data_IF_230268262806
#
_entry.id   IF_230268262806
#
_cell.length_a   1.000
_cell.length_b   1.000
_cell.length_c   1.000
_cell.angle_alpha   90.00
_cell.angle_beta   90.00
_cell.angle_gamma   90.00
#
_symmetry.space_group_name_H-M   'P 1'
#
loop_
_entity.id
_entity.type
_entity.pdbx_description
1 polymer ?
#
# COMPACT_ATOMS: atom_id res chain seq x y z
N UNK A 1 24.17 6.35 -13.10
CA UNK A 1 23.78 7.56 -12.32
C UNK A 1 22.08 8.09 -12.34
N UNK A 2 21.15 7.49 -10.96
CA UNK A 2 20.02 7.56 -11.60
C UNK A 2 19.63 9.04 -11.51
N UNK A 3 19.63 9.60 -11.88
CA UNK A 3 18.99 11.22 -12.32
C UNK A 3 17.61 11.23 -11.32
N UNK A 4 17.66 12.14 -10.73
CA UNK A 4 16.79 12.69 -9.96
C UNK A 4 15.46 13.63 -10.58
N UNK A 5 14.19 13.41 -10.96
CA UNK A 5 13.37 14.32 -11.40
C UNK A 5 13.37 15.43 -10.51
N UNK A 6 14.16 17.14 -11.42
CA UNK A 6 13.54 18.06 -11.29
C UNK A 6 12.48 18.59 -11.42
N UNK A 7 11.32 19.06 -9.89
CA UNK A 7 10.03 19.50 -9.88
C UNK A 7 10.15 20.82 -10.48
N UNK A 8 9.51 21.04 -11.46
CA UNK A 8 9.66 22.60 -12.00
C UNK A 8 8.53 23.67 -11.35
N UNK A 9 7.47 22.56 -11.26
CA UNK A 9 6.23 23.20 -10.21
C UNK A 9 5.76 22.84 -9.51
N UNK A 10 4.46 22.93 -8.41
CA UNK A 10 4.29 22.24 -7.01
C UNK A 10 2.93 21.79 -7.91
N UNK A 11 2.60 21.48 -9.21
CA UNK A 11 1.21 20.74 -10.18
C UNK A 11 1.76 19.50 -10.13
N UNK A 12 3.28 19.76 -10.86
CA UNK A 12 4.23 18.21 -11.00
C UNK A 12 3.90 17.04 -9.79
N UNK A 13 4.23 17.97 -8.41
CA UNK A 13 4.55 17.26 -6.74
C UNK A 13 3.19 16.51 -6.64
N UNK A 14 1.98 17.52 -7.44
CA UNK A 14 0.76 16.66 -6.35
C UNK A 14 0.55 15.51 -8.07
N UNK A 15 0.86 15.59 -8.79
CA UNK A 15 0.64 14.58 -9.62
C UNK A 15 1.10 13.33 -9.19
N UNK A 16 2.65 13.43 -9.21
CA UNK A 16 3.47 12.84 -8.84
C UNK A 16 3.02 11.80 -7.32
N UNK A 17 2.73 12.93 -6.45
CA UNK A 17 1.80 11.97 -5.33
C UNK A 17 0.90 11.42 -5.82
N UNK A 18 -0.11 11.91 -6.07
CA UNK A 18 -1.65 11.10 -6.89
C UNK A 18 -1.33 9.70 -7.79
N UNK A 19 -0.21 9.74 -8.36
CA UNK A 19 0.19 9.04 -9.12
C UNK A 19 0.64 7.24 -8.00
N UNK A 20 1.57 7.95 -6.72
CA UNK A 20 2.10 6.97 -6.20
C UNK A 20 0.71 6.60 -4.79
N UNK A 21 0.05 7.32 -4.66
CA UNK A 21 -1.34 7.33 -3.71
C UNK A 21 -2.87 6.30 -4.69
N UNK A 22 -2.79 6.19 -5.77
CA UNK A 22 -3.56 5.38 -6.54
C UNK A 22 -2.99 4.55 -7.12
N UNK A 23 -2.01 4.88 -7.55
CA UNK A 23 -0.85 3.80 -7.96
C UNK A 23 -1.10 2.21 -6.94
N UNK A 24 -0.59 2.70 -5.89
CA UNK A 24 -0.49 1.55 -4.68
C UNK A 24 -1.99 1.06 -4.54
N UNK A 25 -3.17 1.90 -4.63
CA UNK A 25 -4.37 0.81 -4.53
C UNK A 25 -5.06 0.07 -5.85
N UNK A 26 -4.30 0.41 -7.15
CA UNK A 26 -4.31 -0.23 -8.07
C UNK A 26 -3.26 -2.23 -7.89
N UNK A 27 -2.05 -1.04 -7.34
CA UNK A 27 -1.45 -2.36 -7.20
C UNK A 27 -2.19 -3.65 -6.42
N UNK A 28 -2.23 -2.98 -5.19
CA UNK A 28 -2.67 -4.03 -4.12
C UNK A 28 -3.82 -4.53 -4.66
N UNK A 29 -4.86 -3.87 -5.34
CA UNK A 29 -6.20 -4.44 -5.80
C UNK A 29 -5.55 -5.84 -6.75
N UNK A 30 -5.01 -5.59 -7.61
CA UNK A 30 -4.03 -6.30 -8.57
C UNK A 30 -3.85 -7.65 -7.87
N UNK A 31 -2.53 -7.29 -6.49
CA UNK A 31 -2.45 -8.58 -5.92
C UNK A 31 -2.98 -8.88 -4.83
N UNK A 32 -4.59 -8.39 -4.71
CA UNK A 32 -5.54 -9.40 -3.72
C UNK A 32 -6.06 -10.25 -4.92
N UNK A 33 -6.17 -10.01 -6.19
CA UNK A 33 -6.88 -10.76 -7.30
C UNK A 33 -5.96 -12.06 -7.73
N UNK A 34 -4.86 -11.67 -7.90
CA UNK A 34 -3.96 -13.01 -7.78
C UNK A 34 -3.28 -14.06 -6.72
N UNK A 35 -3.77 -13.37 -5.51
CA UNK A 35 -3.64 -13.95 -4.34
C UNK A 35 -4.71 -14.50 -3.72
N UNK A 36 -6.06 -14.27 -4.36
CA UNK A 36 -7.06 -15.11 -4.59
C UNK A 36 -6.51 -16.48 -4.91
N UNK A 37 -5.81 -16.67 -5.56
CA UNK A 37 -5.25 -18.13 -6.46
C UNK A 37 -4.61 -19.24 -5.27
N UNK A 38 -3.58 -18.21 -4.55
CA UNK A 38 -3.02 -18.73 -3.52
C UNK A 38 -4.06 -19.52 -2.31
N UNK A 39 -4.89 -19.02 -2.27
CA UNK A 39 -6.08 -19.33 -1.13
C UNK A 39 -6.31 -20.60 -1.61
N UNK A 40 -6.33 -21.18 -2.70
CA UNK A 40 -7.19 -21.82 -2.48
C UNK A 40 -5.60 -23.58 -2.91
N UNK A 41 -4.89 -23.28 -2.47
CA UNK A 41 -3.44 -23.93 -2.75
C UNK A 41 -2.85 -24.38 -1.19
N UNK A 42 -2.97 -23.15 -0.78
CA UNK A 42 -2.40 -22.89 0.59
C UNK A 42 -3.37 -23.23 1.93
N UNK A 43 -2.97 -23.42 3.28
CA UNK A 43 -3.40 -23.94 4.62
C UNK A 43 -4.07 -22.17 4.81
N UNK A 44 -4.62 -21.58 5.68
CA UNK A 44 -5.12 -20.54 5.95
C UNK A 44 -4.28 -19.70 6.46
N UNK A 45 -3.61 -19.96 7.57
CA UNK A 45 -3.18 -19.71 8.25
C UNK A 45 -1.81 -18.80 7.56
N UNK A 46 -0.97 -20.16 6.62
CA UNK A 46 -0.06 -19.71 5.85
C UNK A 46 -0.07 -18.59 4.39
N UNK A 47 -1.19 -19.01 3.88
CA UNK A 47 -1.71 -17.64 2.91
C UNK A 47 -1.78 -16.57 3.79
N UNK A 48 -2.38 -15.96 5.40
CA UNK A 48 -2.36 -14.81 5.85
C UNK A 48 -0.78 -14.12 6.13
N UNK A 49 0.20 -14.83 6.24
CA UNK A 49 1.56 -14.51 6.81
C UNK A 49 2.11 -14.27 5.64
N UNK A 50 1.88 -15.21 4.36
CA UNK A 50 2.60 -14.61 3.60
C UNK A 50 2.00 -13.70 2.78
N UNK A 51 1.05 -13.15 2.68
CA UNK A 51 0.26 -12.29 1.82
C UNK A 51 0.53 -11.04 2.73
N UNK A 52 0.93 -10.91 4.29
CA UNK A 52 1.17 -9.39 4.85
C UNK A 52 2.62 -9.53 4.30
N UNK A 53 3.55 -10.55 4.13
CA UNK A 53 4.89 -10.43 4.17
C UNK A 53 5.01 -9.97 2.55
N UNK A 54 4.40 -10.13 1.44
CA UNK A 54 4.64 -9.93 -0.03
C UNK A 54 4.40 -8.58 -0.08
N UNK A 55 2.92 -7.96 0.81
CA UNK A 55 2.72 -6.80 0.81
C UNK A 55 3.70 -5.44 1.53
N UNK A 56 3.76 -5.91 2.78
CA UNK A 56 5.07 -5.49 2.90
C UNK A 56 6.41 -5.28 1.97
N UNK A 57 7.36 -6.56 1.44
CA UNK A 57 8.22 -6.45 0.38
C UNK A 57 7.80 -5.26 -0.33
N UNK A 58 6.33 -5.63 -1.24
CA UNK A 58 5.91 -4.44 -1.80
C UNK A 58 5.62 -3.03 -1.49
N UNK A 59 5.72 -2.49 -1.16
CA UNK A 59 5.59 -1.32 -0.07
C UNK A 59 6.81 -0.27 0.17
N UNK A 60 7.95 -1.74 0.78
CA UNK A 60 9.62 -1.36 0.84
C UNK A 60 10.00 -1.21 -0.03
N UNK A 61 9.67 -2.08 -1.34
CA UNK A 61 10.66 -2.37 -2.37
C UNK A 61 10.57 -1.12 -3.10
N UNK A 62 8.47 -0.82 -3.35
CA UNK A 62 8.13 0.54 -4.32
C UNK A 62 9.04 1.66 -3.75
N UNK A 63 8.84 2.07 -2.46
CA UNK A 63 8.96 3.34 -1.59
C UNK A 63 10.32 3.22 -2.04
N UNK A 64 11.47 2.50 -1.69
CA UNK A 64 13.18 2.90 -2.06
C UNK A 64 13.34 2.78 -3.31
N UNK A 65 12.70 2.14 -4.00
CA UNK A 65 12.81 2.37 -5.55
C UNK A 65 12.57 3.41 -6.31
N UNK A 66 11.07 4.48 -5.83
CA UNK A 66 10.73 5.41 -6.43
C UNK A 66 11.47 6.94 -5.57
N UNK A 67 11.75 6.92 -4.53
CA UNK A 67 12.03 7.39 -3.52
C UNK A 67 14.07 8.27 -3.68
N UNK A 68 14.69 7.49 -4.50
CA UNK A 68 15.96 7.58 -5.55
C UNK A 68 15.39 8.53 -6.84
N UNK A 69 14.25 8.33 -7.19
CA UNK A 69 13.76 9.13 -8.66
C UNK A 69 12.95 9.76 -8.85
N UNK A 70 12.22 9.70 -7.92
CA UNK A 70 10.76 10.38 -7.43
C UNK A 70 10.00 10.52 -6.17
N UNK A 71 10.59 11.19 -5.47
CA UNK A 71 10.42 11.77 -4.05
C UNK A 71 8.93 11.44 -3.87
N UNK A 72 8.30 12.56 -4.81
CA UNK A 72 6.76 12.54 -4.06
C UNK A 72 5.64 11.58 -4.99
N UNK A 73 5.97 10.64 -5.43
CA UNK A 73 5.40 9.12 -5.81
C UNK A 73 5.62 8.14 -4.28
N UNK A 74 7.14 8.38 -4.07
CA UNK A 74 7.27 7.51 -2.82
C UNK A 74 6.27 7.96 -1.32
N UNK A 75 6.15 9.66 -1.44
CA UNK A 75 5.37 10.01 -0.38
C UNK A 75 3.99 9.61 -0.37
N UNK A 76 3.34 9.63 -2.08
CA UNK A 76 2.33 8.93 -2.02
C UNK A 76 1.78 7.57 -1.64
N UNK A 77 2.49 7.42 -1.77
CA UNK A 77 2.50 5.69 -1.18
C UNK A 77 2.92 5.12 0.35
N UNK A 78 3.66 6.04 1.04
CA UNK A 78 3.46 6.05 2.21
C UNK A 78 2.24 6.73 2.87
N UNK A 79 1.54 8.09 2.41
CA UNK A 79 0.65 8.41 2.87
C UNK A 79 -0.36 7.62 2.58
N UNK A 80 -1.10 6.73 1.43
CA UNK A 80 -2.25 5.79 1.66
C UNK A 80 -1.62 4.35 2.32
N UNK A 81 -0.31 4.24 2.50
CA UNK A 81 -0.36 2.99 3.77
C UNK A 81 -0.73 3.30 4.90
N UNK A 82 -0.40 4.77 5.19
CA UNK A 82 -0.69 5.17 6.79
C UNK A 82 -2.38 5.41 6.82
N UNK A 83 -3.22 5.62 5.60
CA UNK A 83 -4.70 6.05 5.69
C UNK A 83 -5.08 4.41 5.58
N UNK A 84 -4.39 3.45 5.30
CA UNK A 84 -4.63 2.25 4.77
C UNK A 84 -5.05 1.58 6.87
N UNK A 85 -3.89 2.13 7.43
CA UNK A 85 -3.57 1.62 8.64
C UNK A 85 -4.80 1.69 9.57
N UNK A 86 -5.14 3.66 9.72
CA UNK A 86 -5.64 3.84 10.04
C UNK A 86 -7.20 3.63 10.55
N UNK A 87 -7.76 3.34 9.14
CA UNK A 87 -9.05 2.38 8.48
C UNK A 87 -8.90 1.18 9.08
N UNK A 88 -8.20 0.39 8.86
CA UNK A 88 -8.38 -1.07 9.51
C UNK A 88 -8.09 -1.23 10.91
N UNK A 89 -7.40 0.20 11.31
CA UNK A 89 -8.05 0.21 13.16
C UNK A 89 -8.96 0.40 13.12
N UNK A 90 -10.09 1.31 12.72
CA UNK A 90 -11.01 1.94 13.12
C UNK A 90 -11.95 0.61 12.76
N UNK A 91 -11.65 -0.19 11.62
CA UNK A 91 -12.69 -1.30 11.62
C UNK A 91 -12.49 -2.06 12.67
N UNK A 92 -11.06 -2.61 13.16
CA UNK A 92 -10.84 -3.35 14.21
C UNK A 92 -11.58 -2.90 15.53
N UNK A 93 -11.79 -1.85 15.79
CA UNK A 93 -12.42 -0.64 17.00
C UNK A 93 -13.92 -0.88 16.86
N UNK A 94 -14.51 -0.56 15.89
CA UNK A 94 -16.51 -1.22 15.69
C UNK A 94 -16.64 -2.32 15.64
N UNK A 95 -15.48 -3.16 15.23
CA UNK A 95 -16.26 -4.65 15.18
C UNK A 95 -15.64 -5.42 16.49
N UNK A 96 -14.86 -4.69 17.43
CA UNK A 96 -14.58 -5.42 18.87
C UNK A 96 -15.83 -4.37 19.72
N UNK A 97 -16.12 -3.01 19.53
CA UNK A 97 -17.42 -2.50 20.39
C UNK A 97 -18.91 -3.02 19.75
N UNK A 98 -18.90 -3.50 18.72
CA UNK A 98 -19.89 -3.94 18.36
C UNK A 98 -19.94 -5.60 18.58
N UNK A 99 -19.28 -6.41 19.13
CA UNK A 99 -19.13 -7.65 19.92
C UNK A 99 -19.21 -7.36 21.55
N UNK A 100 -18.78 -6.36 22.18
CA UNK A 100 -19.69 -6.22 23.43
C UNK A 100 -20.92 -5.90 23.77
N UNK A 101 -21.52 -5.38 22.39
CA UNK A 101 -22.77 -5.16 22.70
C UNK A 101 -24.00 -6.39 22.15
N UNK A 102 -23.06 -7.27 21.72
CA UNK A 102 -24.16 -8.68 22.09
C UNK A 102 -24.04 -9.39 22.82
#
# INVERSE_FOLDING_TARGET
>A
MISKKEYKNNKEKIIDFCIGFFGMFAAVFILSNISMFLLMILPQQTYLISYVSILLILYIGLILFFYKKRKYISIGILVQLFIAILIGVLFAYLMFKTGETM
#
